data_IF_998556540998
#
_entry.id   IF_998556540998
#
_cell.length_a   1.000
_cell.length_b   1.000
_cell.length_c   1.000
_cell.angle_alpha   90.00
_cell.angle_beta   90.00
_cell.angle_gamma   90.00
#
_symmetry.space_group_name_H-M   'P 1'
#
loop_
_entity.id
_entity.type
_entity.pdbx_description
1 polymer ?
#
# COMPACT_ATOMS: atom_id res chain seq x y z
N UNK A 1 6.70 19.05 9.87
CA UNK A 1 6.44 18.50 8.14
C UNK A 1 6.60 17.09 8.09
N UNK A 2 5.81 16.62 7.38
CA UNK A 2 5.42 15.64 6.70
C UNK A 2 6.44 15.51 5.82
N UNK A 3 7.89 14.71 5.90
CA UNK A 3 8.87 14.50 4.85
C UNK A 3 8.60 13.10 4.86
N UNK A 4 7.96 12.17 4.18
CA UNK A 4 8.08 11.41 3.80
C UNK A 4 7.74 10.73 2.50
N UNK A 5 8.89 10.38 2.11
CA UNK A 5 8.14 10.47 0.46
C UNK A 5 8.89 8.47 -0.13
N UNK A 6 8.24 8.12 0.51
CA UNK A 6 8.50 6.33 -0.44
C UNK A 6 8.01 5.91 -1.84
N UNK A 7 8.67 5.98 -3.02
CA UNK A 7 8.31 5.18 -4.32
C UNK A 7 7.19 4.00 -3.93
N UNK A 8 6.05 3.98 -3.87
CA UNK A 8 5.09 2.86 -4.00
C UNK A 8 5.03 1.90 -5.30
N UNK A 9 4.90 0.73 -5.17
CA UNK A 9 4.64 0.01 -6.84
C UNK A 9 3.20 -0.23 -6.11
N UNK A 10 2.69 0.06 -7.36
CA UNK A 10 1.53 -1.31 -7.31
C UNK A 10 0.93 -1.70 -8.44
N UNK A 11 0.65 -2.93 -8.32
CA UNK A 11 0.35 -3.58 -9.25
C UNK A 11 -0.75 -4.32 -9.40
N UNK A 12 -1.52 -4.78 -10.56
CA UNK A 12 -2.82 -4.81 -10.50
C UNK A 12 -2.95 -5.87 -11.38
N UNK A 13 -3.19 -7.00 -11.03
CA UNK A 13 -3.74 -8.71 -11.78
C UNK A 13 -4.65 -9.17 -11.62
N UNK A 14 -5.66 -9.18 -12.22
CA UNK A 14 -6.44 -10.18 -11.79
C UNK A 14 -7.61 -9.65 -10.67
N UNK A 15 -7.45 -10.71 -9.99
CA UNK A 15 -7.93 -10.35 -8.52
C UNK A 15 -6.63 -10.15 -7.43
N UNK A 16 -5.69 -9.87 -7.97
CA UNK A 16 -4.34 -10.11 -7.02
C UNK A 16 -4.11 -8.28 -7.09
N UNK A 17 -3.69 -7.43 -5.90
CA UNK A 17 -2.58 -6.48 -6.32
C UNK A 17 -1.35 -6.40 -5.24
N UNK A 18 -0.20 -6.13 -6.20
CA UNK A 18 0.90 -6.51 -5.27
C UNK A 18 1.28 -5.13 -5.01
N UNK A 19 1.31 -4.95 -3.98
CA UNK A 19 2.02 -3.54 -3.35
C UNK A 19 3.68 -3.53 -2.62
N UNK A 20 4.29 -2.80 -2.78
CA UNK A 20 5.48 -2.78 -2.06
C UNK A 20 6.31 -1.21 -2.49
N UNK A 21 7.20 -1.30 -1.85
CA UNK A 21 7.93 0.16 -1.06
C UNK A 21 9.38 -0.25 -1.44
N UNK A 22 10.48 1.13 -1.51
CA UNK A 22 11.57 0.64 -1.71
C UNK A 22 12.05 0.27 -0.41
N UNK A 23 11.68 0.33 0.84
CA UNK A 23 12.14 -0.41 1.78
C UNK A 23 11.39 -1.47 2.19
N UNK A 24 10.23 -2.30 1.44
CA UNK A 24 9.96 -2.96 1.88
C UNK A 24 10.01 -4.20 1.00
N UNK A 25 9.67 -5.65 1.52
CA UNK A 25 10.05 -6.59 0.52
C UNK A 25 8.22 -7.08 -0.86
N UNK A 26 7.67 -6.17 0.12
CA UNK A 26 6.43 -6.57 -1.11
C UNK A 26 5.32 -7.32 -0.45
N UNK A 27 4.08 -7.33 -0.88
CA UNK A 27 2.67 -8.25 -0.27
C UNK A 27 2.19 -8.08 -1.31
N UNK A 28 1.23 -9.22 -1.27
CA UNK A 28 0.17 -9.94 -2.70
C UNK A 28 -1.12 -9.96 -1.43
N UNK A 29 -1.90 -9.44 -2.08
CA UNK A 29 -3.51 -9.55 -1.88
C UNK A 29 -4.62 -9.92 -2.87
N UNK A 30 -5.35 -10.22 -2.20
CA UNK A 30 -6.39 -10.76 -2.40
C UNK A 30 -8.01 -10.23 -2.99
N UNK A 31 -8.32 -9.36 -4.01
CA UNK A 31 -9.54 -8.63 -3.70
C UNK A 31 -10.74 -8.95 -4.62
N UNK A 32 -11.78 -8.68 -3.86
CA UNK A 32 -12.89 -9.12 -4.69
C UNK A 32 -13.51 -8.49 -5.93
N UNK A 33 -13.50 -6.88 -6.23
CA UNK A 33 -14.49 -5.91 -6.70
C UNK A 33 -13.29 -4.62 -5.86
N UNK A 34 -13.43 -3.97 -6.41
CA UNK A 34 -13.10 -2.39 -6.78
C UNK A 34 -12.52 -2.15 -5.10
N UNK A 35 -13.82 -1.89 -4.60
CA UNK A 35 -14.11 -1.40 -2.96
C UNK A 35 -13.34 -2.17 -2.21
N UNK A 36 -12.79 -3.41 -2.11
CA UNK A 36 -12.19 -3.93 -1.97
C UNK A 36 -10.27 -3.43 -1.89
N UNK A 37 -10.39 -3.57 -3.09
CA UNK A 37 -8.90 -3.37 -3.47
C UNK A 37 -8.97 -1.34 -3.00
N UNK A 38 -9.44 -0.88 -3.26
CA UNK A 38 -9.58 0.17 -2.85
C UNK A 38 -9.11 0.18 -1.01
N UNK A 39 -9.39 0.04 -0.32
CA UNK A 39 -9.74 -0.67 1.31
C UNK A 39 -8.22 -1.18 1.72
N UNK A 40 -7.67 -1.84 0.36
CA UNK A 40 -6.27 -2.63 0.86
C UNK A 40 -5.26 -1.68 0.73
N UNK A 41 -5.06 -0.66 -0.63
CA UNK A 41 -4.33 -0.17 -0.84
C UNK A 41 -4.24 1.53 0.25
N UNK A 42 -5.71 1.85 0.79
CA UNK A 42 -6.07 2.96 1.61
C UNK A 42 -5.23 2.37 3.01
N UNK A 43 -5.42 1.21 2.99
CA UNK A 43 -5.34 0.31 4.69
C UNK A 43 -3.25 0.55 4.42
N UNK A 44 -2.66 -0.20 3.42
CA UNK A 44 -1.42 0.29 3.28
C UNK A 44 -0.66 1.67 3.07
N UNK A 45 -1.46 2.28 2.42
CA UNK A 45 -0.59 3.60 2.49
C UNK A 45 -1.26 4.43 4.00
N UNK A 46 -2.04 3.66 4.88
CA UNK A 46 -2.29 4.61 6.25
C UNK A 46 -1.02 4.01 7.49
N UNK A 47 -0.95 2.84 6.53
CA UNK A 47 0.01 2.17 7.75
C UNK A 47 1.34 2.84 7.56
N UNK A 48 1.66 3.33 6.52
CA UNK A 48 3.24 3.91 5.49
C UNK A 48 3.28 4.89 6.65
N UNK A 49 2.12 5.84 6.51
CA UNK A 49 1.81 7.01 7.01
C UNK A 49 2.61 6.93 8.81
N UNK A 50 1.23 6.17 9.31
CA UNK A 50 1.79 6.02 10.76
C UNK A 50 3.33 5.53 10.89
N UNK A 51 3.63 4.74 10.15
CA UNK A 51 5.31 4.55 10.80
C UNK A 51 5.96 5.51 10.51
N UNK A 52 5.57 6.63 9.38
CA UNK A 52 6.91 7.12 8.85
C UNK A 52 6.46 8.78 9.98
N UNK A 53 5.18 8.57 10.33
CA UNK A 53 5.10 10.36 11.54
C UNK A 53 4.65 9.77 12.70
N UNK A 54 5.34 9.43 13.21
CA UNK A 54 5.49 8.79 14.46
C UNK A 54 5.53 10.41 15.14
N UNK A 55 5.35 10.41 16.22
CA UNK A 55 5.04 11.68 16.99
C UNK A 55 4.58 11.67 18.08
#
# INVERSE_FOLDING_TARGET
MLNFFENIEIDVRGDTVYLATENSSGCKYKFKDKAELKQIVADYVADLIDYNCED
#
